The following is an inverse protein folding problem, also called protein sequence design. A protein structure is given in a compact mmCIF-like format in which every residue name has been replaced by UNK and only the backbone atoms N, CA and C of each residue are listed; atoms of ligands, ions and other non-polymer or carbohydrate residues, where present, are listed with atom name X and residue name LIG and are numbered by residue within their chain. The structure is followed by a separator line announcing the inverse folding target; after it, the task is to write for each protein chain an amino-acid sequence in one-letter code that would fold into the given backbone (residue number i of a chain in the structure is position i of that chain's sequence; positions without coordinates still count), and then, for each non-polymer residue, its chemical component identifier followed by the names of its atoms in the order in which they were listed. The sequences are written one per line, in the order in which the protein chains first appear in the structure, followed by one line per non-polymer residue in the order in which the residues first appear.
data_IF_775829981320
#
_entry.id   IF_775829981320
#
_cell.length_a   1.000
_cell.length_b   1.000
_cell.length_c   1.000
_cell.angle_alpha   90.00
_cell.angle_beta   90.00
_cell.angle_gamma   90.00
#
_symmetry.space_group_name_H-M   'P 1'
#
loop_
_entity.id
_entity.type
_entity.pdbx_description
1 polymer ?
#
# COMPACT_ATOMS: atom_id res chain seq x y z
N UNK A 1 9.63 -1.63 -57.89
CA UNK A 1 10.94 -1.36 -56.78
C UNK A 1 10.23 -1.52 -55.25
N UNK A 2 10.97 -2.58 -54.84
CA UNK A 2 10.85 -2.87 -53.17
C UNK A 2 11.43 -2.09 -51.94
N UNK A 3 10.06 -1.40 -51.80
CA UNK A 3 9.46 -0.40 -50.37
C UNK A 3 10.92 -0.91 -49.54
N UNK A 4 12.04 -0.31 -49.17
CA UNK A 4 12.62 -0.68 -47.51
C UNK A 4 11.66 -0.58 -46.60
N UNK A 5 12.20 -1.74 -45.71
CA UNK A 5 11.47 -2.20 -44.19
C UNK A 5 12.16 -0.94 -43.33
N UNK A 6 12.92 0.27 -43.90
CA UNK A 6 13.13 1.48 -42.99
C UNK A 6 11.91 2.38 -43.33
N UNK A 7 11.82 2.45 -44.31
CA UNK A 7 10.15 3.39 -44.86
C UNK A 7 9.03 2.96 -43.82
N UNK A 8 8.81 2.08 -43.36
CA UNK A 8 7.55 1.96 -42.72
C UNK A 8 7.74 2.62 -41.11
N UNK A 9 6.65 3.48 -41.43
CA UNK A 9 6.47 4.40 -39.77
C UNK A 9 5.91 3.14 -38.77
N UNK A 10 6.54 2.75 -38.41
CA UNK A 10 6.43 1.98 -36.74
C UNK A 10 5.64 2.71 -36.08
N UNK A 11 5.01 2.23 -35.22
CA UNK A 11 3.86 3.15 -34.21
C UNK A 11 4.98 3.14 -33.04
N UNK A 12 6.08 4.44 -32.91
CA UNK A 12 6.45 4.69 -31.64
C UNK A 12 5.81 4.69 -30.76
N UNK A 13 4.91 3.70 -30.22
CA UNK A 13 4.20 3.61 -28.63
C UNK A 13 5.41 2.51 -28.00
N UNK A 14 6.53 3.29 -27.76
CA UNK A 14 8.20 2.42 -26.97
C UNK A 14 7.72 2.75 -25.03
N UNK A 15 6.21 3.53 -24.97
CA UNK A 15 6.36 3.87 -23.41
C UNK A 15 5.07 2.85 -23.56
N UNK A 16 4.79 2.04 -22.29
CA UNK A 16 3.66 1.61 -21.64
C UNK A 16 2.52 2.49 -20.84
N UNK A 17 3.48 3.74 -20.87
CA UNK A 17 2.62 4.75 -19.76
C UNK A 17 1.57 5.48 -20.20
N UNK A 18 0.50 5.94 -19.55
CA UNK A 18 -0.68 6.08 -20.02
C UNK A 18 -0.01 7.78 -19.97
N UNK A 19 -0.35 8.78 -21.02
CA UNK A 19 -0.73 10.41 -21.05
C UNK A 19 -0.84 10.90 -19.90
N UNK A 20 -0.32 11.48 -18.88
CA UNK A 20 -1.15 12.66 -18.17
C UNK A 20 -1.79 12.74 -18.08
N UNK A 21 -2.48 13.49 -18.96
CA UNK A 21 -3.99 14.01 -19.35
C UNK A 21 -4.72 13.16 -19.45
N UNK A 22 -4.68 12.00 -20.09
CA UNK A 22 -5.47 10.64 -19.78
C UNK A 22 -6.00 10.44 -18.03
N UNK A 23 -4.67 10.30 -17.04
CA UNK A 23 -4.49 10.07 -16.00
C UNK A 23 -5.47 11.28 -14.86
N UNK A 24 -5.24 12.46 -15.40
CA UNK A 24 -5.66 13.31 -14.92
C UNK A 24 -7.11 13.39 -15.45
N UNK A 25 -7.64 12.94 -16.28
CA UNK A 25 -9.03 12.83 -16.70
C UNK A 25 -9.72 11.42 -15.72
N UNK A 26 -9.24 10.80 -15.75
CA UNK A 26 -9.45 9.91 -15.46
C UNK A 26 -9.85 9.91 -13.26
N UNK A 27 -8.54 10.19 -13.02
CA UNK A 27 -8.79 10.90 -11.06
C UNK A 27 -9.84 11.88 -11.01
N UNK A 28 -9.91 12.66 -12.14
CA UNK A 28 -11.00 13.45 -11.88
C UNK A 28 -12.90 13.26 -11.73
N UNK A 29 -12.46 12.31 -12.80
CA UNK A 29 -14.13 11.41 -12.81
C UNK A 29 -14.16 10.60 -11.62
N UNK A 30 -13.15 9.39 -10.76
CA UNK A 30 -13.26 8.91 -10.05
C UNK A 30 -13.40 10.37 -8.33
N UNK A 31 -13.22 11.13 -8.70
CA UNK A 31 -13.41 11.82 -7.80
C UNK A 31 -14.99 12.32 -7.63
N UNK A 32 -15.59 13.30 -9.16
CA UNK A 32 -16.68 13.64 -9.32
C UNK A 32 -17.51 12.98 -9.39
N UNK A 33 -17.62 11.03 -9.26
CA UNK A 33 -18.70 10.00 -9.43
C UNK A 33 -18.69 9.68 -7.77
N UNK A 34 -17.66 10.26 -6.56
CA UNK A 34 -17.46 9.85 -5.45
C UNK A 34 -17.11 7.96 -5.68
N UNK A 35 -16.14 7.72 -6.70
CA UNK A 35 -15.97 6.45 -6.82
C UNK A 35 -14.85 5.96 -5.93
N UNK A 36 -13.77 7.34 -6.01
CA UNK A 36 -12.65 7.04 -5.17
C UNK A 36 -12.98 7.38 -3.90
N UNK A 37 -14.27 8.07 -2.95
CA UNK A 37 -14.70 7.57 -1.62
C UNK A 37 -14.87 6.06 -1.45
N UNK A 38 -15.58 5.44 -2.35
CA UNK A 38 -16.34 4.05 -2.25
C UNK A 38 -14.68 2.97 -2.16
N UNK A 39 -14.08 3.34 -3.21
CA UNK A 39 -12.50 2.72 -3.34
C UNK A 39 -12.11 2.56 -2.20
N UNK A 40 -11.82 3.87 -1.41
CA UNK A 40 -11.44 4.15 -0.22
C UNK A 40 -11.91 3.81 0.89
N UNK A 41 -13.16 3.51 0.76
CA UNK A 41 -13.98 3.22 2.05
C UNK A 41 -13.83 1.62 2.05
N UNK A 42 -13.21 1.01 1.06
CA UNK A 42 -13.34 -0.72 0.39
C UNK A 42 -11.90 -1.26 1.21
N UNK A 43 -10.88 -0.66 0.86
CA UNK A 43 -9.50 -0.87 1.19
C UNK A 43 -9.19 -1.18 2.70
N UNK A 44 -10.10 -0.48 4.10
CA UNK A 44 -9.71 -1.08 4.83
C UNK A 44 -10.14 -2.42 5.75
N UNK A 45 -11.72 -2.76 5.14
CA UNK A 45 -12.48 -4.03 5.28
C UNK A 45 -11.61 -5.54 4.65
N UNK A 46 -11.07 -4.73 3.02
CA UNK A 46 -10.79 -5.75 2.31
C UNK A 46 -9.65 -6.17 3.36
N UNK A 47 -8.58 -5.21 3.47
CA UNK A 47 -7.73 -5.33 4.07
C UNK A 47 -7.64 -6.71 5.34
N UNK A 48 -8.45 -6.13 5.70
CA UNK A 48 -9.08 -6.74 6.89
C UNK A 48 -9.19 -8.54 7.01
N UNK A 49 -9.87 -8.45 5.85
CA UNK A 49 -10.47 -10.03 5.45
C UNK A 49 -9.38 -10.61 4.94
N UNK A 50 -8.44 -10.16 4.00
CA UNK A 50 -6.94 -10.63 3.53
C UNK A 50 -6.10 -11.33 5.04
N UNK A 51 -6.61 -10.97 6.04
CA UNK A 51 -5.41 -10.49 6.97
C UNK A 51 -4.36 -9.99 6.96
N UNK A 52 -4.45 -9.03 6.38
CA UNK A 52 -3.28 -7.83 6.57
C UNK A 52 -3.17 -7.20 7.99
N UNK A 53 -4.32 -6.52 8.81
CA UNK A 53 -4.38 -6.25 10.02
C UNK A 53 -3.97 -7.16 11.06
N UNK A 54 -4.14 -8.22 11.25
CA UNK A 54 -3.81 -8.99 12.36
C UNK A 54 -2.13 -9.48 11.76
N UNK A 55 -1.26 -9.75 10.52
CA UNK A 55 -0.02 -9.41 10.29
C UNK A 55 0.35 -8.15 11.01
N UNK A 56 -0.25 -7.15 10.78
CA UNK A 56 0.20 -5.63 10.89
C UNK A 56 0.78 -5.99 12.18
N UNK A 57 -0.21 -6.63 13.02
CA UNK A 57 -0.53 -6.34 14.77
C UNK A 57 0.52 -7.30 15.04
N UNK A 58 0.95 -7.99 14.81
CA UNK A 58 1.85 -9.34 15.20
C UNK A 58 3.19 -8.79 14.85
N UNK A 59 3.41 -7.80 13.83
CA UNK A 59 4.65 -7.00 13.68
C UNK A 59 4.68 -6.00 14.40
N UNK A 60 4.07 -5.05 14.91
CA UNK A 60 3.90 -4.48 16.59
C UNK A 60 4.15 -5.15 17.49
N UNK A 61 3.43 -5.98 18.08
CA UNK A 61 3.62 -7.05 19.13
C UNK A 61 5.17 -7.63 19.30
N UNK A 62 5.59 -7.87 18.20
CA UNK A 62 7.63 -8.36 17.80
C UNK A 62 8.28 -7.16 17.94
N UNK A 63 7.65 -6.11 17.72
CA UNK A 63 8.40 -4.36 17.37
C UNK A 63 8.44 -4.19 19.18
N UNK A 64 7.24 -4.23 19.75
CA UNK A 64 7.15 -3.59 21.30
C UNK A 64 7.93 -4.61 21.82
N UNK A 65 7.64 -6.22 21.61
CA UNK A 65 8.54 -7.30 22.25
C UNK A 65 10.36 -7.16 22.26
N UNK A 66 10.26 -6.63 21.25
CA UNK A 66 12.23 -6.61 20.85
C UNK A 66 12.72 -4.51 21.10
N UNK A 67 11.92 -3.84 21.78
CA UNK A 67 12.03 -2.49 21.77
C UNK A 67 11.49 -1.90 23.39
N UNK A 68 10.89 -2.90 23.99
CA UNK A 68 10.93 -2.28 25.89
C UNK A 68 11.21 -3.59 26.59
N UNK A 69 10.83 -2.56 27.58
CA UNK A 69 11.13 -3.62 28.75
C UNK A 69 10.36 -5.11 29.03
N UNK A 70 9.62 -5.74 28.00
CA UNK A 70 8.77 -6.83 28.30
C UNK A 70 9.09 -7.93 27.18
N UNK A 71 10.47 -7.78 26.68
CA UNK A 71 11.04 -8.80 25.53
C UNK A 71 11.94 -9.87 26.38
N UNK A 72 11.66 -10.87 26.10
CA UNK A 72 12.42 -12.44 26.29
C UNK A 72 14.12 -11.94 26.86
N UNK A 73 14.02 -11.58 28.13
CA UNK A 73 15.71 -11.40 28.58
C UNK A 73 15.78 -10.23 29.68
N UNK A 74 14.27 -9.82 29.85
CA UNK A 74 14.09 -9.29 31.27
C UNK A 74 14.22 -9.74 32.24
N UNK A 75 15.43 -9.28 33.13
CA UNK A 75 14.92 -10.09 34.80
C UNK A 75 13.92 -9.84 35.42
N UNK A 76 12.77 -10.23 35.57
CA UNK A 76 11.98 -9.87 36.67
C UNK A 76 12.62 -10.01 38.39
N UNK A 77 12.19 -8.35 38.49
CA UNK A 77 12.66 -7.87 39.74
C UNK A 77 14.27 -7.26 39.85
N UNK A 78 14.66 -6.57 38.83
CA UNK A 78 15.73 -6.09 38.32
C UNK A 78 14.78 -4.44 38.86
N UNK A 79 15.95 -3.52 39.24
CA UNK A 79 15.57 -1.56 39.91
C UNK A 79 15.01 -0.90 38.33
N UNK A 80 14.24 -0.59 38.74
CA UNK A 80 13.72 0.43 37.08
C UNK A 80 14.98 1.32 36.54
N UNK A 81 15.09 0.73 35.76
CA UNK A 81 16.50 1.78 34.57
C UNK A 81 17.58 0.51 34.85
N UNK A 82 17.38 -0.39 34.63
CA UNK A 82 18.42 -1.66 34.70
C UNK A 82 18.31 -2.49 33.33
N UNK A 83 17.83 -2.10 32.60
CA UNK A 83 17.57 -2.00 31.44
C UNK A 83 17.48 -0.74 30.56
N UNK A 84 18.34 -0.40 29.82
CA UNK A 84 17.71 0.76 29.04
C UNK A 84 16.93 1.47 27.91
N UNK A 85 15.94 0.37 28.26
CA UNK A 85 14.39 0.18 27.45
C UNK A 85 13.59 1.05 28.18
N UNK A 86 12.73 1.39 27.83
CA UNK A 86 11.26 2.17 28.21
C UNK A 86 10.71 0.89 28.06
N UNK A 87 9.37 1.30 29.57
CA UNK A 87 8.10 0.25 29.47
C UNK A 87 7.48 0.02 28.45
N UNK A 88 6.82 -0.82 28.04
CA UNK A 88 5.87 -0.99 26.64
C UNK A 88 5.27 0.02 26.34
N UNK A 89 4.39 0.67 27.71
CA UNK A 89 3.77 1.32 27.21
C UNK A 89 4.27 3.34 27.03
N UNK A 90 5.65 3.74 27.26
CA UNK A 90 6.27 4.28 26.56
C UNK A 90 7.14 4.45 25.79
N UNK A 91 6.88 3.32 25.06
CA UNK A 91 7.42 3.21 23.50
C UNK A 91 6.52 4.11 22.58
N UNK A 92 7.38 5.20 21.82
CA UNK A 92 6.84 6.16 21.27
C UNK A 92 6.33 5.58 19.95
N UNK A 93 4.55 5.86 20.06
CA UNK A 93 3.92 5.04 18.33
C UNK A 93 4.76 5.65 17.29
N UNK A 94 5.14 6.81 16.95
CA UNK A 94 5.63 7.29 15.58
C UNK A 94 6.98 7.04 15.48
N UNK A 95 7.58 6.48 16.23
CA UNK A 95 8.76 5.46 15.86
C UNK A 95 8.39 4.19 15.59
N UNK A 96 7.72 3.43 15.98
CA UNK A 96 6.82 2.33 16.18
C UNK A 96 6.59 2.32 14.49
N UNK A 97 5.66 3.64 14.30
CA UNK A 97 4.97 3.63 13.09
C UNK A 97 6.04 3.40 11.77
N UNK A 98 6.63 4.35 11.69
CA UNK A 98 7.62 4.72 10.79
C UNK A 98 8.40 3.31 10.84
N UNK A 99 9.24 2.79 11.71
CA UNK A 99 9.74 1.23 11.28
C UNK A 99 9.36 0.45 10.53
N UNK A 100 7.91 0.31 11.16
CA UNK A 100 6.90 -1.09 10.47
C UNK A 100 5.92 -0.73 9.43
N UNK A 101 5.88 0.47 8.83
CA UNK A 101 5.29 0.73 7.69
C UNK A 101 5.53 0.47 6.63
N UNK A 102 6.98 0.61 6.25
CA UNK A 102 7.74 -0.18 5.04
C UNK A 102 7.24 -1.45 4.63
N UNK A 103 7.09 -2.42 6.26
CA UNK A 103 7.20 -3.67 5.67
C UNK A 103 5.48 -3.88 5.62
N UNK A 104 5.10 -3.50 6.20
CA UNK A 104 3.41 -3.47 5.98
C UNK A 104 3.08 -3.28 4.75
N UNK A 105 3.77 -2.26 4.22
CA UNK A 105 3.25 -2.22 2.65
C UNK A 105 3.82 -2.94 1.95
N UNK A 106 4.89 -3.57 2.04
CA UNK A 106 5.29 -4.87 0.89
C UNK A 106 4.40 -6.28 1.59
N UNK A 107 3.56 -6.23 2.33
CA UNK A 107 2.47 -7.30 3.20
C UNK A 107 1.61 -6.68 2.65
N UNK A 108 0.93 -5.84 1.97
CA UNK A 108 -0.34 -5.65 1.15
C UNK A 108 -0.51 -6.76 -0.19
N UNK A 109 -1.53 -7.36 0.31
CA UNK A 109 -1.62 -8.88 -0.38
C UNK A 109 -2.35 -8.54 -2.01
N UNK A 110 -1.56 -9.24 -2.89
CA UNK A 110 -1.43 -8.63 -4.53
C UNK A 110 -3.08 -8.59 -5.01
N UNK A 111 -3.83 -9.48 -4.23
CA UNK A 111 -5.33 -9.99 -4.29
C UNK A 111 -5.94 -8.75 -4.07
N UNK A 112 -5.89 -7.62 -3.33
CA UNK A 112 -6.31 -6.50 -3.46
C UNK A 112 -6.12 -5.50 -4.25
N UNK A 113 -4.68 -5.89 -4.77
CA UNK A 113 -4.16 -4.96 -6.18
C UNK A 113 -4.83 -4.89 -7.71
N UNK A 114 -5.32 -6.36 -7.26
CA UNK A 114 -6.15 -7.03 -8.83
C UNK A 114 -7.58 -6.73 -8.61
N UNK A 115 -7.78 -7.10 -7.72
CA UNK A 115 -9.77 -5.98 -7.38
C UNK A 115 -9.59 -4.45 -7.38
N UNK A 116 -8.86 -3.60 -7.12
CA UNK A 116 -9.09 -2.36 -7.26
C UNK A 116 -8.41 -2.00 -8.31
N UNK A 117 -7.42 -3.02 -9.42
CA UNK A 117 -7.16 -2.65 -10.68
C UNK A 117 -8.69 -2.93 -11.69
N UNK A 118 -9.33 -4.05 -11.06
CA UNK A 118 -10.53 -4.90 -12.12
C UNK A 118 -11.39 -3.41 -12.16
N UNK A 119 -11.67 -2.90 -10.39
CA UNK A 119 -13.25 -1.76 -10.43
C UNK A 119 -12.56 -0.70 -10.91
N UNK A 120 -11.50 -0.23 -11.29
CA UNK A 120 -10.86 0.95 -11.62
C UNK A 120 -11.07 0.91 -12.95
N UNK A 121 -10.39 0.08 -13.57
CA UNK A 121 -10.67 -0.55 -15.25
C UNK A 121 -12.73 -0.61 -15.64
N UNK A 122 -13.32 -1.40 -14.83
CA UNK A 122 -14.24 -1.12 -15.16
C UNK A 122 -15.44 -0.16 -14.90
N UNK A 123 -14.74 0.58 -13.96
CA UNK A 123 -15.42 1.71 -14.34
C UNK A 123 -14.91 2.78 -14.97
N UNK A 124 -13.52 2.58 -15.62
CA UNK A 124 -13.09 3.53 -16.80
C UNK A 124 -13.89 3.51 -17.93
N UNK A 125 -14.06 2.19 -18.18
CA UNK A 125 -15.37 1.33 -19.75
C UNK A 125 -16.82 1.66 -18.87
N UNK A 126 -16.97 2.26 -17.83
CA UNK A 126 -18.44 2.38 -17.54
C UNK A 126 -18.52 3.96 -17.96
N UNK A 127 -18.02 5.08 -17.87
CA UNK A 127 -17.56 5.90 -18.19
C UNK A 127 -17.06 6.60 -19.44
N UNK A 128 -17.15 5.53 -20.33
CA UNK A 128 -16.68 5.72 -21.89
C UNK A 128 -15.57 6.74 -21.84
N UNK A 129 -14.84 6.69 -21.31
CA UNK A 129 -13.32 7.93 -21.26
C UNK A 129 -12.57 6.79 -22.54
N UNK A 130 -12.92 6.77 -23.37
CA UNK A 130 -11.61 6.56 -24.61
C UNK A 130 -10.06 6.82 -23.99
N UNK A 131 -9.42 5.92 -24.69
CA UNK A 131 -7.67 5.54 -24.52
C UNK A 131 -7.24 5.59 -25.44
#
# INVERSE_FOLDING_TARGET
MPISPADMPYPTRLTSEPPNDLVEKVVRRLQTTGELMRLTAYIPGRLSELGWCERVLDMAREYLRNHSASGPGVKTGAPAGSNELPEPQDVPIQQMVEALTPQAKIMIPNELFKELRSRIVDFIHEQDIDW
#
